data_IF_286863635220
#
_entry.id   IF_286863635220
#
_cell.length_a   1.000
_cell.length_b   1.000
_cell.length_c   1.000
_cell.angle_alpha   90.00
_cell.angle_beta   90.00
_cell.angle_gamma   90.00
#
_symmetry.space_group_name_H-M   'P 1'
#
loop_
_entity.id
_entity.type
_entity.pdbx_description
1 polymer ?
#
# COMPACT_ATOMS: atom_id res chain seq x y z
N UNK A 1 -8.07 10.08 -1.09
CA UNK A 1 -7.18 9.26 -0.39
C UNK A 1 -6.93 10.40 0.96
N UNK A 2 -5.61 11.43 0.94
CA UNK A 2 -5.65 11.93 1.64
C UNK A 2 -6.33 13.33 2.32
N UNK A 3 -7.33 14.03 1.60
CA UNK A 3 -8.72 14.67 2.18
C UNK A 3 -9.36 13.88 3.52
N UNK A 4 -9.98 12.13 2.90
CA UNK A 4 -10.50 12.15 3.61
C UNK A 4 -9.84 11.06 5.03
N UNK A 5 -8.73 10.61 4.91
CA UNK A 5 -7.71 10.64 6.34
C UNK A 5 -7.53 11.36 7.37
N UNK A 6 -7.69 13.11 7.21
CA UNK A 6 -7.01 13.87 8.01
C UNK A 6 -8.06 13.95 9.30
N UNK A 7 -9.02 12.75 9.45
CA UNK A 7 -9.22 12.63 11.01
C UNK A 7 -8.26 11.67 11.73
N UNK A 8 -7.47 11.27 11.24
CA UNK A 8 -6.44 9.85 11.72
C UNK A 8 -5.27 11.02 12.64
N UNK A 9 -4.51 10.27 13.73
CA UNK A 9 -3.89 10.60 14.44
C UNK A 9 -2.48 10.95 13.34
N UNK A 10 -2.24 10.11 12.60
CA UNK A 10 -1.30 10.06 11.85
C UNK A 10 -1.11 9.70 10.57
N UNK A 11 -0.80 10.31 9.56
CA UNK A 11 -0.74 9.91 7.89
C UNK A 11 0.60 9.89 7.68
N UNK A 12 0.56 8.64 6.98
CA UNK A 12 1.91 8.43 6.13
C UNK A 12 1.37 7.71 4.54
N UNK A 13 2.49 7.89 3.77
CA UNK A 13 1.92 7.67 2.57
C UNK A 13 2.90 5.95 2.43
N UNK A 14 1.93 4.98 2.21
CA UNK A 14 3.28 4.01 1.83
C UNK A 14 2.85 3.37 0.48
N UNK A 15 3.79 2.61 -0.50
CA UNK A 15 4.26 1.97 -1.76
C UNK A 15 4.53 0.81 -1.14
N UNK A 16 5.02 -0.28 -2.42
CA UNK A 16 6.00 -1.25 -2.18
C UNK A 16 6.92 -0.84 -2.19
N UNK A 17 7.80 0.28 -2.77
CA UNK A 17 8.90 0.97 -2.40
C UNK A 17 9.76 0.75 -0.75
N UNK A 18 8.54 1.22 -0.19
CA UNK A 18 9.03 1.84 1.34
C UNK A 18 7.97 0.90 2.37
N UNK A 19 7.37 -0.03 1.78
CA UNK A 19 6.88 -0.69 2.63
C UNK A 19 7.30 -1.08 4.26
N UNK A 20 8.69 -1.59 4.30
CA UNK A 20 9.34 -1.71 5.68
C UNK A 20 9.17 -0.57 6.39
N UNK A 21 9.55 0.56 6.18
CA UNK A 21 9.06 2.08 6.59
C UNK A 21 8.17 2.44 7.33
N UNK A 22 6.49 1.66 6.40
CA UNK A 22 5.81 1.71 6.99
C UNK A 22 5.04 0.74 8.09
N UNK A 23 5.91 -0.28 7.57
CA UNK A 23 4.99 -1.24 8.72
C UNK A 23 5.62 -1.21 10.19
N UNK A 24 7.05 -0.71 10.30
CA UNK A 24 7.55 -0.69 11.36
C UNK A 24 6.95 0.93 12.05
N UNK A 25 6.90 1.84 11.66
CA UNK A 25 5.78 2.78 11.71
C UNK A 25 4.59 2.34 11.89
N UNK A 26 3.95 1.63 11.67
CA UNK A 26 2.61 1.01 12.38
C UNK A 26 2.38 0.28 13.64
N UNK A 27 3.70 -0.76 13.37
CA UNK A 27 3.67 -1.23 14.45
C UNK A 27 4.06 -0.34 15.75
N UNK A 28 5.25 0.37 15.74
CA UNK A 28 5.57 1.60 17.16
C UNK A 28 4.32 2.34 17.24
N UNK A 29 3.64 2.47 16.63
CA UNK A 29 1.97 3.54 16.84
C UNK A 29 1.14 2.51 18.02
N UNK A 30 1.13 1.55 18.06
CA UNK A 30 0.37 0.27 18.72
C UNK A 30 -0.80 1.11 19.10
N UNK A 31 -1.81 1.43 17.19
CA UNK A 31 -3.21 1.71 17.28
C UNK A 31 -3.74 1.03 16.06
N UNK A 32 -5.03 1.34 15.94
CA UNK A 32 -5.99 0.82 14.87
C UNK A 32 -5.07 1.57 12.99
N UNK A 33 -4.81 0.72 12.32
CA UNK A 33 -4.62 0.96 11.35
C UNK A 33 -5.72 1.00 10.30
N UNK A 34 -5.99 1.99 9.31
CA UNK A 34 -6.73 2.01 8.41
C UNK A 34 -5.48 2.22 7.28
N UNK A 35 -5.71 1.51 5.95
CA UNK A 35 -5.28 1.59 4.92
C UNK A 35 -6.42 2.31 3.61
N UNK A 36 -6.19 3.56 3.52
CA UNK A 36 -7.07 4.26 2.48
C UNK A 36 -6.77 3.90 0.80
N UNK A 37 -6.98 3.59 0.33
CA UNK A 37 -6.69 2.81 -1.50
C UNK A 37 -6.69 4.26 -1.70
N UNK A 38 -6.40 4.81 -2.99
CA UNK A 38 -6.84 5.68 -3.21
C UNK A 38 -7.66 5.85 -4.87
N UNK A 39 -7.61 4.65 -4.96
CA UNK A 39 -8.16 4.12 -6.01
C UNK A 39 -7.95 4.76 -7.66
N UNK A 40 -9.14 4.70 -8.27
CA UNK A 40 -8.76 5.27 -9.59
C UNK A 40 -10.07 5.36 -10.24
N UNK A 41 -10.40 6.82 -10.26
CA UNK A 41 -12.02 7.45 -10.57
C UNK A 41 -12.93 7.16 -10.07
N UNK A 42 -12.86 6.69 -8.54
CA UNK A 42 -13.47 5.78 -7.83
C UNK A 42 -13.91 4.36 -7.87
N UNK A 43 -12.98 3.58 -8.53
CA UNK A 43 -13.11 2.28 -8.92
C UNK A 43 -12.01 2.01 -8.10
N UNK A 44 -11.68 0.48 -7.37
CA UNK A 44 -11.20 -0.49 -7.27
C UNK A 44 -10.19 -0.46 -7.84
N UNK A 45 -8.93 -0.84 -7.11
CA UNK A 45 -7.14 -0.78 -7.99
C UNK A 45 -6.83 -1.99 -7.01
N UNK A 46 -6.14 -2.29 -8.21
CA UNK A 46 -5.45 -4.26 -7.66
C UNK A 46 -4.55 -3.98 -6.81
N UNK A 47 -3.67 -2.92 -7.43
CA UNK A 47 -2.32 -2.34 -6.88
C UNK A 47 -2.58 -1.95 -5.59
N UNK A 48 -2.95 -0.73 -5.21
CA UNK A 48 -3.64 -0.56 -3.89
C UNK A 48 -3.94 -1.55 -2.62
N UNK A 49 -4.50 -2.31 -3.11
CA UNK A 49 -5.67 -3.33 -2.36
C UNK A 49 -4.38 -4.33 -2.14
N UNK A 50 -3.27 -4.69 -2.59
CA UNK A 50 -2.78 -5.56 -2.73
C UNK A 50 -1.35 -5.15 -1.94
N UNK A 51 -1.03 -4.24 -1.89
CA UNK A 51 -0.27 -3.10 -0.96
C UNK A 51 -0.84 -2.86 0.17
N UNK A 52 -2.21 -2.97 0.79
CA UNK A 52 -2.83 -3.28 1.68
C UNK A 52 -2.71 -4.80 2.65
N UNK A 53 -2.58 -5.44 1.49
CA UNK A 53 -2.33 -7.01 1.93
C UNK A 53 -0.74 -7.42 2.09
N UNK A 54 -0.14 -6.85 1.25
CA UNK A 54 1.48 -6.99 1.85
C UNK A 54 1.77 -6.42 3.33
N UNK A 55 1.51 -4.94 3.86
CA UNK A 55 1.37 -4.35 4.84
C UNK A 55 0.38 -5.16 6.02
N UNK A 56 -0.44 -5.76 5.95
CA UNK A 56 -0.75 -6.79 6.86
C UNK A 56 -0.07 -8.27 6.61
N UNK A 57 0.54 -8.71 5.99
CA UNK A 57 1.45 -9.74 6.32
C UNK A 57 2.65 -9.29 6.73
N UNK A 58 3.12 -7.87 6.89
CA UNK A 58 3.97 -7.35 7.71
C UNK A 58 3.92 -7.33 9.03
N UNK A 59 2.69 -7.31 9.37
CA UNK A 59 2.18 -6.70 10.70
C UNK A 59 1.35 -7.74 11.51
N UNK A 60 1.15 -9.07 11.22
CA UNK A 60 0.39 -10.31 11.37
C UNK A 60 1.44 -10.45 12.58
N UNK A 61 2.92 -10.72 12.01
CA UNK A 61 3.92 -11.37 13.07
C UNK A 61 3.65 -9.85 14.96
N UNK A 62 2.96 -9.10 14.49
CA UNK A 62 3.25 -7.63 15.42
C UNK A 62 2.10 -7.81 16.10
N UNK A 63 0.91 -8.47 16.02
CA UNK A 63 -0.40 -8.71 16.97
C UNK A 63 -1.58 -8.09 15.91
N UNK A 64 -1.31 -7.50 15.06
CA UNK A 64 -2.46 -6.88 14.07
C UNK A 64 -3.51 -8.38 13.68
N UNK A 65 -4.60 -8.16 13.92
CA UNK A 65 -5.96 -8.96 13.70
C UNK A 65 -6.68 -8.45 12.80
N UNK A 66 -6.95 -9.20 11.25
CA UNK A 66 -7.48 -8.69 10.22
C UNK A 66 -9.04 -9.66 9.95
N UNK A 67 -9.07 -10.69 11.10
CA UNK A 67 -10.40 -11.19 11.08
C UNK A 67 -10.96 -9.89 11.44
N UNK A 68 -11.23 -9.25 11.60
CA UNK A 68 -12.58 -8.45 11.88
C UNK A 68 -12.33 -7.43 10.92
N UNK A 69 -12.07 -7.29 9.54
CA UNK A 69 -12.00 -6.74 8.68
C UNK A 69 -12.11 -7.43 7.17
N UNK A 70 -13.31 -7.58 6.28
CA UNK A 70 -13.27 -8.54 5.47
C UNK A 70 -12.62 -8.15 4.09
N UNK A 71 -11.81 -7.09 4.12
CA UNK A 71 -11.24 -5.77 3.45
C UNK A 71 -9.79 -6.46 3.67
N UNK A 72 -9.20 -6.15 5.17
CA UNK A 72 -8.03 -6.74 5.25
C UNK A 72 -7.76 -8.17 4.90
N UNK A 73 -8.71 -9.11 5.21
CA UNK A 73 -8.70 -10.32 5.00
C UNK A 73 -8.95 -11.02 3.46
N UNK A 74 -9.52 -9.91 2.65
CA UNK A 74 -9.80 -10.35 1.02
C UNK A 74 -8.17 -9.68 0.68
N UNK A 75 -7.58 -8.13 0.93
CA UNK A 75 -6.38 -7.80 0.63
C UNK A 75 -5.50 -8.66 0.73
N UNK A 76 -5.14 -9.49 2.20
CA UNK A 76 -4.20 -10.52 2.37
C UNK A 76 -4.46 -11.69 1.66
N UNK A 77 -5.51 -12.15 1.26
CA UNK A 77 -5.67 -13.35 0.29
C UNK A 77 -5.35 -13.00 -0.95
N UNK A 78 -5.54 -11.97 -1.58
CA UNK A 78 -4.90 -11.10 -2.72
C UNK A 78 -3.40 -11.29 -2.47
N UNK A 79 -2.68 -10.67 -1.85
CA UNK A 79 -1.36 -10.63 -1.74
C UNK A 79 -0.61 -11.67 -1.60
N UNK A 80 -1.27 -12.83 -0.80
CA UNK A 80 -0.56 -14.43 -1.09
C UNK A 80 -0.52 -15.08 -2.43
N UNK A 81 -1.59 -14.69 -2.90
CA UNK A 81 -1.64 -14.87 -4.55
C UNK A 81 -0.49 -14.46 -5.66
N UNK A 82 -0.18 -13.01 -5.23
CA UNK A 82 0.19 -12.23 -6.07
C UNK A 82 1.66 -12.21 -6.00
N UNK A 83 2.48 -12.16 -4.46
CA UNK A 83 3.77 -11.81 -3.52
C UNK A 83 4.41 -12.53 -4.77
N UNK A 84 4.12 -13.78 -5.35
CA UNK A 84 5.40 -14.49 -5.97
C UNK A 84 5.65 -14.21 -7.17
N UNK A 85 4.89 -13.89 -7.65
CA UNK A 85 5.66 -12.29 -9.29
C UNK A 85 4.37 -11.79 -8.97
N UNK A 86 4.38 -10.40 -8.65
CA UNK A 86 4.30 -9.07 -8.02
C UNK A 86 3.73 -7.94 -9.61
N UNK A 87 4.94 -8.25 -10.59
CA UNK A 87 4.55 -7.36 -11.67
C UNK A 87 4.07 -8.46 -12.05
N UNK A 88 4.13 -9.87 -12.43
CA UNK A 88 3.34 -10.86 -14.06
C UNK A 88 1.91 -10.52 -13.41
N UNK A 89 1.51 -10.70 -12.05
CA UNK A 89 0.34 -10.65 -11.40
C UNK A 89 -0.86 -8.95 -11.54
N UNK A 90 0.01 -8.29 -12.03
CA UNK A 90 -0.66 -6.89 -12.28
C UNK A 90 -0.54 -6.92 -13.51
N UNK A 91 -0.17 -7.34 -14.90
CA UNK A 91 -0.03 -7.68 -16.35
C UNK A 91 -1.05 -7.27 -16.92
N UNK A 92 -2.09 -7.28 -15.82
CA UNK A 92 -3.59 -7.09 -16.49
C UNK A 92 -4.45 -6.42 -15.93
N UNK A 93 -3.98 -5.61 -15.25
CA UNK A 93 -4.77 -4.77 -14.00
C UNK A 93 -4.95 -3.23 -14.78
N UNK A 94 -6.00 -3.07 -14.48
CA UNK A 94 -6.18 -2.00 -15.07
C UNK A 94 -5.53 -1.09 -15.38
N UNK A 95 -4.19 -0.83 -13.68
CA UNK A 95 -3.03 0.52 -13.66
C UNK A 95 -2.49 -0.04 -14.77
N UNK A 96 -1.86 -0.82 -15.14
CA UNK A 96 -0.90 -1.63 -16.34
C UNK A 96 -1.17 -1.22 -17.27
N UNK A 97 -2.70 -1.73 -17.81
CA UNK A 97 -3.06 -1.33 -18.80
C UNK A 97 -3.41 -0.25 -19.42
N UNK A 98 -3.60 0.74 -18.53
CA UNK A 98 -3.54 1.88 -18.61
C UNK A 98 -1.97 2.96 -18.75
N UNK A 99 -1.16 2.34 -18.31
CA UNK A 99 0.07 2.90 -18.11
C UNK A 99 1.06 2.40 -19.52
N UNK A 100 0.65 1.30 -20.28
CA UNK A 100 1.23 0.83 -21.37
C UNK A 100 0.35 1.63 -22.68
N UNK A 101 -0.76 2.47 -22.40
CA UNK A 101 -1.08 3.31 -23.29
C UNK A 101 -1.00 4.18 -23.25
N UNK A 102 0.28 4.51 -22.34
CA UNK A 102 1.35 5.61 -22.32
C UNK A 102 2.42 5.43 -22.47
N UNK A 103 2.78 4.56 -23.12
CA UNK A 103 3.87 4.36 -23.05
C UNK A 103 5.50 4.25 -21.94
N UNK A 104 4.57 4.44 -20.59
CA UNK A 104 5.19 4.34 -19.54
C UNK A 104 5.59 2.92 -19.03
N UNK A 105 6.13 2.45 -19.68
CA UNK A 105 6.30 0.48 -18.99
C UNK A 105 7.32 0.34 -17.69
N UNK A 106 7.91 1.06 -18.17
CA UNK A 106 9.22 0.90 -17.24
C UNK A 106 8.77 1.22 -15.41
N UNK A 107 7.82 2.35 -15.64
CA UNK A 107 7.12 2.91 -14.21
C UNK A 107 6.31 1.64 -13.45
N UNK A 108 5.57 0.95 -14.08
CA UNK A 108 5.00 -0.10 -13.28
C UNK A 108 6.22 -1.00 -12.80
N UNK A 109 6.75 -1.70 -13.23
CA UNK A 109 8.02 -2.63 -12.99
C UNK A 109 8.82 -1.70 -11.89
N UNK A 110 8.84 -0.61 -12.30
CA UNK A 110 9.77 -0.31 -10.82
C UNK A 110 8.54 -0.19 -9.18
N UNK A 111 7.51 0.38 -9.55
CA UNK A 111 6.57 0.72 -8.62
C UNK A 111 6.51 -0.61 -8.15
N UNK A 112 6.45 -2.12 -8.60
CA UNK A 112 6.13 -3.03 -7.73
C UNK A 112 7.44 -3.75 -7.42
N UNK A 113 8.77 -2.95 -7.12
CA UNK A 113 9.64 -3.37 -6.41
C UNK A 113 9.41 -3.24 -4.67
N UNK A 114 10.09 -3.96 -3.92
CA UNK A 114 9.55 -3.92 -2.80
C UNK A 114 10.89 -3.67 -1.92
N UNK A 115 11.07 -2.46 -0.94
CA UNK A 115 12.00 -2.21 -0.38
C UNK A 115 13.11 -1.63 -0.82
N UNK A 116 13.34 -0.70 -2.02
CA UNK A 116 14.42 -0.20 -2.33
C UNK A 116 14.59 1.40 -1.72
N UNK A 117 13.55 1.67 -0.98
CA UNK A 117 13.64 2.89 -0.36
C UNK A 117 13.02 2.57 1.26
N UNK A 118 13.29 1.64 1.77
CA UNK A 118 13.13 0.85 3.36
C UNK A 118 13.21 2.11 4.44
N UNK A 119 13.94 3.19 4.19
CA UNK A 119 13.96 4.30 5.08
C UNK A 119 13.16 5.81 5.06
N UNK A 120 12.65 6.10 3.74
CA UNK A 120 11.82 7.01 3.34
C UNK A 120 10.32 6.55 3.83
N UNK A 121 9.95 7.32 4.97
CA UNK A 121 8.78 7.38 5.04
C UNK A 121 7.65 9.03 5.23
N UNK A 122 7.40 9.32 4.13
CA UNK A 122 6.81 10.66 3.81
C UNK A 122 4.98 10.49 4.57
N UNK A 123 5.23 11.80 5.71
CA UNK A 123 4.42 11.76 6.83
C UNK A 123 3.79 13.40 6.74
N UNK A 124 2.26 13.16 7.15
CA UNK A 124 1.86 14.24 6.94
C UNK A 124 1.64 15.08 8.27
N UNK A 125 2.26 16.32 7.95
CA UNK A 125 2.65 17.17 9.06
C UNK A 125 1.36 18.13 9.35
N UNK A 126 0.01 17.81 8.66
CA UNK A 126 -0.96 19.00 8.63
C UNK A 126 -0.95 19.88 7.88
N UNK A 127 -0.07 20.10 7.06
CA UNK A 127 -0.28 21.52 5.92
C UNK A 127 0.74 20.47 4.47
N UNK A 128 2.01 19.79 5.19
CA UNK A 128 2.49 18.98 3.97
C UNK A 128 2.76 17.76 3.70
N UNK A 129 3.28 17.08 3.07
CA UNK A 129 4.13 15.40 3.16
C UNK A 129 5.70 16.00 3.04
N UNK A 130 5.95 15.48 4.81
CA UNK A 130 7.13 15.69 5.34
C UNK A 130 8.08 13.82 5.29
N UNK A 131 9.39 14.20 5.59
CA UNK A 131 10.11 12.51 5.48
C UNK A 131 9.72 12.89 7.60
N UNK A 132 9.34 11.64 7.66
CA UNK A 132 8.98 10.91 8.32
C UNK A 132 9.80 10.17 9.25
#
# INVERSE_FOLDING_TARGET
ALLGSLAAEAIVCGAFLNLAAVADFCAAQQRDILVVAAGWKGQFCLEDTLLGGALAERLLPHGLDINHSDAALAAYQLWQNACADLPGYLLESAAVVRLRKLEANDDYLFCTKIDIYPEVLPLWDGQKLVRG
#
